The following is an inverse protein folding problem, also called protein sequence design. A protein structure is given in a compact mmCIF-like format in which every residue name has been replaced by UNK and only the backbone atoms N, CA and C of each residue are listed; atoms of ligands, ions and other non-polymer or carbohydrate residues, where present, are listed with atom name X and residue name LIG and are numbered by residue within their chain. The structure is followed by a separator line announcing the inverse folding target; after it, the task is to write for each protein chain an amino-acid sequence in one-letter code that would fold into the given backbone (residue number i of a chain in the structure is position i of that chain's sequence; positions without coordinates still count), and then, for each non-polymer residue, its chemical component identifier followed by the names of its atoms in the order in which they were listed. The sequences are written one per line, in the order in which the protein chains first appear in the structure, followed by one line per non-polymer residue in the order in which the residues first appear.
data_IF_307241983922
#
_entry.id   IF_307241983922
#
_cell.length_a   1.000
_cell.length_b   1.000
_cell.length_c   1.000
_cell.angle_alpha   90.00
_cell.angle_beta   90.00
_cell.angle_gamma   90.00
#
_symmetry.space_group_name_H-M   'P 1'
#
loop_
_entity.id
_entity.type
_entity.pdbx_description
1 polymer ?
#
# COMPACT_ATOMS: atom_id res chain seq x y z
N UNK A 1 -22.65 15.30 11.45
CA UNK A 1 -22.19 16.28 10.41
C UNK A 1 -22.77 14.83 9.40
N UNK A 2 -23.47 15.91 8.15
CA UNK A 2 -24.33 15.28 7.05
C UNK A 2 -23.00 15.64 5.96
N UNK A 3 -22.99 14.44 5.03
CA UNK A 3 -22.13 14.49 4.19
C UNK A 3 -22.39 15.15 2.73
N UNK A 4 -21.55 16.14 2.37
CA UNK A 4 -21.73 17.08 1.20
C UNK A 4 -21.92 16.15 -0.18
N UNK A 5 -21.98 16.41 -1.08
CA UNK A 5 -21.99 15.56 -2.78
C UNK A 5 -21.49 16.89 -3.31
N UNK A 6 -20.76 16.56 -4.12
CA UNK A 6 -20.06 17.33 -4.78
C UNK A 6 -20.07 16.84 -6.48
N UNK A 7 -21.23 17.85 -7.40
CA UNK A 7 -21.47 17.02 -8.80
C UNK A 7 -20.28 17.80 -9.26
N UNK A 8 -19.55 17.55 -10.29
CA UNK A 8 -18.64 18.09 -11.51
C UNK A 8 -18.96 16.85 -12.89
N UNK A 9 -19.48 18.52 -13.57
CA UNK A 9 -19.61 18.04 -14.77
C UNK A 9 -19.08 18.71 -15.73
N UNK A 10 -18.56 17.92 -16.89
CA UNK A 10 -17.33 18.03 -18.02
C UNK A 10 -18.05 17.95 -19.18
N UNK A 11 -18.00 19.11 -19.45
CA UNK A 11 -18.73 19.20 -21.32
C UNK A 11 -17.27 19.34 -22.06
N UNK A 12 -17.45 18.67 -23.33
CA UNK A 12 -16.77 18.40 -24.44
C UNK A 12 -17.52 18.43 -25.65
N UNK A 13 -17.24 19.01 -26.41
CA UNK A 13 -17.80 19.13 -28.05
C UNK A 13 -18.56 17.50 -28.40
N UNK A 14 -18.03 16.41 -27.92
CA UNK A 14 -18.90 15.45 -28.04
C UNK A 14 -18.87 14.38 -26.93
N UNK A 15 -18.99 15.30 -25.93
CA UNK A 15 -19.30 13.96 -24.62
C UNK A 15 -19.82 15.63 -23.58
N UNK A 16 -20.80 14.37 -22.38
CA UNK A 16 -20.64 15.18 -21.24
C UNK A 16 -20.58 13.94 -19.76
N UNK A 17 -19.87 14.38 -19.33
CA UNK A 17 -19.71 13.21 -18.06
C UNK A 17 -19.47 14.24 -16.87
N UNK A 18 -20.17 12.93 -15.69
CA UNK A 18 -20.80 13.55 -14.77
C UNK A 18 -19.84 12.59 -13.75
N UNK A 19 -18.80 13.30 -13.06
CA UNK A 19 -18.57 12.81 -11.74
C UNK A 19 -19.11 13.39 -10.33
N UNK A 20 -18.87 12.51 -9.80
CA UNK A 20 -19.41 12.60 -8.57
C UNK A 20 -18.30 11.73 -7.01
N UNK A 21 -18.51 13.30 -6.22
CA UNK A 21 -17.38 12.89 -4.96
C UNK A 21 -18.06 13.08 -3.87
N UNK A 22 -17.70 13.18 -2.73
CA UNK A 22 -18.42 13.04 -1.30
C UNK A 22 -17.43 13.84 -0.84
N UNK A 23 -18.01 14.99 -0.04
CA UNK A 23 -17.45 16.28 0.95
C UNK A 23 -17.82 15.88 2.15
N UNK A 24 -16.87 15.44 3.12
CA UNK A 24 -16.87 15.13 4.57
C UNK A 24 -16.18 16.40 5.17
N UNK A 25 -16.99 17.24 6.12
CA UNK A 25 -16.92 18.09 7.15
C UNK A 25 -16.75 18.00 8.65
N UNK A 26 -14.75 17.28 8.77
CA UNK A 26 -15.33 17.11 10.28
C UNK A 26 -15.00 18.42 11.10
N UNK A 27 -15.48 18.27 12.27
CA UNK A 27 -15.58 18.99 13.36
C UNK A 27 -13.66 19.28 13.92
N UNK A 28 -13.10 18.21 13.37
CA UNK A 28 -11.21 17.57 13.98
C UNK A 28 -11.07 17.27 12.81
N UNK A 29 -9.94 16.85 12.96
CA UNK A 29 -8.63 16.82 12.02
C UNK A 29 -8.20 15.50 12.39
N UNK A 30 -8.68 14.91 12.52
CA UNK A 30 -8.78 12.95 12.73
C UNK A 30 -8.45 12.46 11.55
N UNK A 31 -9.41 13.08 10.49
CA UNK A 31 -9.13 12.41 9.06
C UNK A 31 -7.61 12.67 8.51
N UNK A 32 -7.06 13.89 8.54
CA UNK A 32 -5.95 14.57 8.46
C UNK A 32 -4.49 13.92 9.44
N UNK A 33 -4.68 13.22 10.43
CA UNK A 33 -3.84 12.31 11.78
C UNK A 33 -3.65 11.14 10.86
N UNK A 34 -5.21 10.22 10.60
CA UNK A 34 -5.19 9.29 9.50
C UNK A 34 -4.35 9.11 8.40
N UNK A 35 -4.54 9.80 7.67
CA UNK A 35 -3.83 10.35 6.22
C UNK A 35 -1.97 10.13 6.46
N UNK A 36 -1.81 11.46 7.38
CA UNK A 36 -0.36 11.57 8.09
C UNK A 36 0.45 10.07 8.51
N UNK A 37 -0.65 9.48 9.08
CA UNK A 37 -0.35 8.10 9.89
C UNK A 37 0.15 7.33 8.49
N UNK A 38 -0.94 7.06 7.97
CA UNK A 38 -0.82 5.64 6.74
C UNK A 38 0.41 6.15 5.76
N UNK A 39 0.29 7.64 5.51
CA UNK A 39 1.90 7.97 4.79
C UNK A 39 3.06 7.56 5.48
N UNK A 40 2.87 8.33 7.38
CA UNK A 40 4.16 7.67 7.66
C UNK A 40 4.64 6.02 7.64
N UNK A 41 3.65 5.78 7.98
CA UNK A 41 3.77 3.92 8.29
C UNK A 41 4.33 3.72 6.91
N UNK A 42 3.38 3.76 6.09
CA UNK A 42 4.69 3.25 4.73
C UNK A 42 5.88 4.17 4.60
N UNK A 43 6.27 4.70 4.92
CA UNK A 43 7.51 4.97 4.36
C UNK A 43 8.91 4.77 5.74
N UNK A 44 7.84 4.60 7.23
CA UNK A 44 8.69 4.19 8.12
C UNK A 44 9.13 2.27 7.91
N UNK A 45 8.49 1.85 7.24
CA UNK A 45 8.38 0.10 6.76
C UNK A 45 9.18 -0.57 5.94
N UNK A 46 10.12 0.76 5.17
CA UNK A 46 11.06 0.41 4.18
C UNK A 46 12.65 0.18 5.28
N UNK A 47 12.25 0.60 6.46
CA UNK A 47 13.80 0.89 6.74
C UNK A 47 13.40 0.31 8.34
N UNK A 48 14.10 -0.30 8.85
CA UNK A 48 13.61 -1.30 10.17
C UNK A 48 13.73 -0.90 11.25
N UNK A 49 15.25 0.50 11.84
CA UNK A 49 14.98 1.11 12.39
C UNK A 49 14.12 2.10 12.75
N UNK A 50 13.46 2.90 11.96
CA UNK A 50 12.10 3.58 12.15
C UNK A 50 11.00 2.96 12.00
N UNK A 51 10.55 1.27 11.53
CA UNK A 51 10.01 1.24 11.87
C UNK A 51 9.79 0.72 13.25
N UNK A 52 10.44 0.61 14.53
CA UNK A 52 10.36 0.10 15.48
C UNK A 52 8.78 0.99 16.01
N UNK A 53 8.85 2.07 15.80
CA UNK A 53 7.30 2.62 16.26
C UNK A 53 6.07 2.26 16.04
N UNK A 54 6.35 1.31 14.72
CA UNK A 54 5.21 0.91 14.02
C UNK A 54 4.53 -0.09 14.83
N UNK A 55 5.42 -1.24 15.61
CA UNK A 55 5.17 -2.15 16.79
C UNK A 55 3.92 -1.69 17.61
N UNK A 56 3.45 -0.76 18.17
CA UNK A 56 2.87 -0.69 18.91
C UNK A 56 1.36 -0.78 18.00
N UNK A 57 1.26 -0.48 16.68
CA UNK A 57 -0.02 -0.64 15.99
C UNK A 57 -0.06 -2.43 15.59
N UNK A 58 0.75 -2.68 15.24
CA UNK A 58 0.63 -4.45 14.82
C UNK A 58 0.23 -5.04 15.93
N UNK A 59 -0.61 -6.24 15.30
CA UNK A 59 -1.11 -7.52 16.32
C UNK A 59 -0.03 -7.84 16.39
N UNK A 60 0.17 -8.32 17.84
CA UNK A 60 0.35 -9.55 18.20
C UNK A 60 -0.17 -11.12 18.11
N UNK A 61 -0.04 -11.78 17.70
CA UNK A 61 -0.30 -12.53 17.33
C UNK A 61 -0.08 -13.81 17.45
N UNK A 62 -0.48 -15.32 17.86
CA UNK A 62 0.49 -16.90 18.25
C UNK A 62 0.38 -17.26 16.77
N UNK A 63 -0.42 -16.97 15.21
CA UNK A 63 -0.13 -17.25 14.08
C UNK A 63 0.37 -16.20 13.17
N UNK A 64 1.62 -15.93 13.38
CA UNK A 64 2.29 -14.71 12.36
C UNK A 64 1.57 -15.22 10.94
N UNK A 65 1.49 -14.44 9.58
CA UNK A 65 1.15 -14.66 8.78
C UNK A 65 2.36 -14.14 7.69
N UNK A 66 3.75 -14.94 7.60
CA UNK A 66 4.41 -14.39 6.83
C UNK A 66 4.63 -15.48 5.46
N UNK A 67 3.93 -15.40 4.66
CA UNK A 67 3.67 -16.43 3.73
C UNK A 67 4.36 -15.89 2.20
N UNK A 68 4.01 -14.78 2.14
CA UNK A 68 4.84 -13.74 1.15
C UNK A 68 4.63 -12.03 1.41
N UNK A 69 5.93 -11.96 0.84
CA UNK A 69 6.73 -10.51 0.86
C UNK A 69 5.41 -9.62 -0.14
N UNK A 70 4.81 -10.55 -1.28
CA UNK A 70 4.05 -9.77 -1.94
C UNK A 70 2.44 -9.41 -1.39
N UNK A 71 2.51 -10.27 -0.42
CA UNK A 71 0.91 -9.78 0.41
C UNK A 71 1.39 -9.71 2.16
N UNK A 72 1.19 -8.74 2.47
CA UNK A 72 1.64 -8.33 4.00
C UNK A 72 0.45 -8.03 4.73
N UNK A 73 0.17 -8.66 5.52
CA UNK A 73 -0.91 -8.25 6.86
C UNK A 73 -0.38 -7.73 8.17
N UNK A 74 -1.52 -6.96 8.65
CA UNK A 74 -1.60 -6.43 10.17
C UNK A 74 -0.88 -7.71 11.16
N UNK A 75 -0.83 -9.13 10.75
CA UNK A 75 -0.41 -10.53 11.23
C UNK A 75 0.64 -10.73 10.91
N UNK A 76 1.95 -9.90 10.07
CA UNK A 76 2.55 -10.42 9.53
C UNK A 76 4.23 -9.84 11.13
N UNK A 77 4.88 -10.64 10.88
CA UNK A 77 6.24 -10.18 11.74
C UNK A 77 6.82 -8.86 11.50
N UNK A 78 7.11 -8.69 12.64
CA UNK A 78 7.89 -7.01 12.33
C UNK A 78 9.18 -7.19 11.50
N UNK A 79 9.88 -8.26 11.30
CA UNK A 79 10.89 -8.44 9.93
C UNK A 79 10.29 -8.59 8.77
N UNK A 80 9.21 -9.06 8.65
CA UNK A 80 8.20 -9.35 7.70
C UNK A 80 7.40 -8.30 6.97
N UNK A 81 7.21 -7.02 7.70
CA UNK A 81 6.50 -5.82 7.70
C UNK A 81 7.80 -5.15 6.92
N UNK A 82 9.11 -4.98 7.74
CA UNK A 82 10.49 -4.17 7.32
C UNK A 82 11.00 -5.13 6.25
N UNK A 83 10.08 -5.85 4.99
CA UNK A 83 11.15 -6.30 4.04
C UNK A 83 11.76 -7.84 4.13
N UNK A 84 12.07 -8.30 5.54
CA UNK A 84 12.92 -9.41 5.61
C UNK A 84 14.22 -8.83 5.43
N UNK A 85 14.87 -7.51 5.80
CA UNK A 85 16.04 -7.26 5.81
C UNK A 85 16.70 -7.24 4.11
N UNK A 86 15.76 -7.23 3.32
CA UNK A 86 16.10 -6.45 1.87
C UNK A 86 16.30 -4.74 2.00
N UNK A 87 17.45 -4.87 1.00
CA UNK A 87 17.70 -3.71 0.81
C UNK A 87 17.07 -2.81 -0.22
N UNK A 88 15.98 -1.89 0.34
CA UNK A 88 14.50 -1.29 -0.05
C UNK A 88 14.58 -0.05 -0.06
N UNK A 89 13.96 0.93 -1.05
CA UNK A 89 14.22 2.36 -0.73
C UNK A 89 12.63 2.88 -1.57
N UNK A 90 12.10 3.72 -1.22
CA UNK A 90 11.05 4.21 -1.96
C UNK A 90 11.05 5.00 -3.16
N UNK A 91 10.87 4.59 -4.41
CA UNK A 91 11.39 5.18 -5.96
C UNK A 91 10.37 6.42 -6.02
N UNK A 92 10.24 7.35 -5.45
CA UNK A 92 9.31 8.45 -6.17
C UNK A 92 8.12 9.09 -4.32
N UNK A 93 7.56 9.73 -4.96
CA UNK A 93 6.60 10.49 -3.75
C UNK A 93 5.18 9.66 -3.34
N UNK A 94 5.10 8.98 -2.82
CA UNK A 94 4.01 7.83 -2.59
C UNK A 94 2.29 9.05 -2.71
N UNK A 95 1.80 8.42 -3.55
CA UNK A 95 -0.03 9.22 -3.41
C UNK A 95 -0.72 8.26 -2.32
N UNK A 96 -1.30 9.57 -1.40
CA UNK A 96 -2.21 8.75 -0.26
C UNK A 96 -3.51 9.64 -0.80
N UNK A 97 -4.58 8.55 -0.19
CA UNK A 97 -5.97 8.62 -0.87
C UNK A 97 -7.18 8.29 0.19
N UNK A 98 -7.20 9.51 1.09
CA UNK A 98 -8.38 9.08 1.57
C UNK A 98 -9.55 8.21 0.99
N UNK A 99 -9.93 7.22 1.37
CA UNK A 99 -10.94 6.51 0.03
C UNK A 99 -12.57 6.73 0.86
N UNK A 100 -12.84 6.62 2.45
CA UNK A 100 -13.60 6.57 3.52
C UNK A 100 -12.96 7.42 4.42
N UNK A 101 -14.30 7.64 4.80
CA UNK A 101 -14.18 8.43 6.62
C UNK A 101 -15.89 8.69 6.62
N UNK A 102 -15.99 8.26 7.85
CA UNK A 102 -17.20 8.71 8.59
C UNK A 102 -17.32 9.19 10.28
N UNK A 103 -16.09 9.92 10.02
CA UNK A 103 -15.98 10.67 11.10
C UNK A 103 -15.09 10.30 12.42
N UNK A 104 -15.16 9.00 12.47
CA UNK A 104 -14.66 7.93 13.73
C UNK A 104 -13.58 7.00 12.72
N UNK A 105 -13.93 6.17 12.07
CA UNK A 105 -12.73 5.54 10.90
C UNK A 105 -12.78 6.11 9.67
N UNK A 106 -11.56 5.56 9.17
CA UNK A 106 -11.31 5.61 7.87
C UNK A 106 -10.57 4.69 7.29
N UNK A 107 -10.62 4.94 5.83
CA UNK A 107 -10.02 3.94 5.00
C UNK A 107 -9.09 4.99 4.36
N UNK A 108 -7.95 4.50 4.05
CA UNK A 108 -6.36 4.96 3.33
C UNK A 108 -6.08 4.42 2.66
N UNK A 109 -5.52 4.61 1.57
CA UNK A 109 -4.64 3.60 0.55
C UNK A 109 -3.62 4.83 0.24
N UNK A 110 -1.93 4.06 0.49
CA UNK A 110 -0.95 4.85 0.32
C UNK A 110 -0.36 3.71 -0.99
N UNK A 111 -0.15 4.32 -2.64
CA UNK A 111 0.41 3.74 -3.39
C UNK A 111 1.82 4.62 -3.79
N UNK A 112 2.64 3.40 -4.33
CA UNK A 112 4.12 3.73 -3.85
C UNK A 112 5.06 3.23 -4.64
N UNK A 113 6.28 3.30 -5.62
CA UNK A 113 7.22 2.31 -5.89
C UNK A 113 8.47 2.16 -5.20
N UNK A 114 8.64 1.01 -4.93
CA UNK A 114 10.01 0.97 -4.11
C UNK A 114 10.90 -0.25 -5.06
N UNK A 115 12.22 0.48 -4.89
CA UNK A 115 13.40 -0.13 -5.58
C UNK A 115 14.41 -1.01 -4.91
N UNK A 116 14.00 -2.64 -5.06
CA UNK A 116 14.80 -3.46 -3.97
C UNK A 116 16.24 -3.75 -4.99
N UNK A 117 17.38 -3.17 -4.12
CA UNK A 117 18.69 -3.61 -4.86
C UNK A 117 18.74 -5.20 -3.96
N UNK A 118 19.83 -6.49 -5.32
CA UNK A 118 19.76 -7.14 -4.96
C UNK A 118 21.61 -7.11 -4.99
N UNK A 119 21.65 -8.35 -4.24
CA UNK A 119 23.76 -9.08 -3.97
C UNK A 119 24.18 -8.29 -4.80
N UNK A 120 23.88 -8.54 -6.56
CA UNK A 120 24.67 -8.31 -7.30
C UNK A 120 24.32 -7.01 -8.09
N UNK A 121 23.67 -5.93 -7.32
CA UNK A 121 23.46 -4.86 -7.47
C UNK A 121 22.40 -4.53 -9.34
N UNK A 122 21.61 -5.55 -9.29
CA UNK A 122 20.57 -5.82 -9.64
C UNK A 122 19.41 -4.79 -9.12
N UNK A 123 18.44 -3.83 -9.69
CA UNK A 123 17.60 -3.13 -8.95
C UNK A 123 16.38 -3.13 -9.59
N UNK A 124 15.51 -4.10 -8.41
CA UNK A 124 14.04 -4.47 -9.44
C UNK A 124 13.06 -3.07 -8.72
N UNK A 125 11.92 -2.87 -9.64
CA UNK A 125 11.02 -1.90 -8.71
C UNK A 125 9.71 -2.80 -8.38
N UNK A 126 9.24 -2.61 -7.56
CA UNK A 126 7.78 -2.76 -7.44
C UNK A 126 6.84 -2.06 -6.88
N UNK A 127 5.88 -2.42 -7.87
CA UNK A 127 4.53 -1.41 -7.55
C UNK A 127 3.89 -1.95 -6.39
N UNK A 128 3.79 -0.83 -5.20
CA UNK A 128 3.07 -1.72 -3.58
C UNK A 128 1.78 -0.30 -3.34
N UNK A 129 1.34 -1.18 -3.18
CA UNK A 129 -0.66 -0.30 -2.36
C UNK A 129 -0.40 -1.10 -1.05
N UNK A 130 -0.70 0.03 -0.15
CA UNK A 130 -0.74 -0.45 1.14
C UNK A 130 -2.32 0.15 1.46
N UNK A 131 -3.10 -0.73 2.17
CA UNK A 131 -4.12 0.07 2.72
C UNK A 131 -4.61 -0.38 4.17
N UNK A 132 -5.56 0.53 4.73
CA UNK A 132 -5.40 0.92 5.89
C UNK A 132 -7.02 0.55 6.45
N UNK A 133 -7.29 0.47 7.37
CA UNK A 133 -8.65 1.27 8.18
C UNK A 133 -7.87 1.03 9.50
N UNK A 134 -8.68 2.62 9.71
CA UNK A 134 -8.01 3.20 11.25
C UNK A 134 -9.47 3.46 11.93
N UNK A 135 -8.82 3.57 13.23
CA UNK A 135 -10.13 4.09 14.24
C UNK A 135 -9.78 4.98 15.02
N UNK A 136 -10.62 6.00 15.23
CA UNK A 136 -10.16 7.22 16.27
C UNK A 136 -11.09 6.54 17.75
N UNK A 137 -9.76 6.91 18.61
CA UNK A 137 -10.61 6.21 20.20
C UNK A 137 -10.53 7.82 20.84
N UNK A 138 -10.89 8.58 21.59
CA UNK A 138 -10.85 9.83 22.48
C UNK A 138 -9.18 9.85 22.74
N UNK A 139 -8.40 8.84 22.40
CA UNK A 139 -7.46 8.79 23.19
C UNK A 139 -6.33 8.98 22.07
N UNK A 140 -5.93 8.06 20.63
CA UNK A 140 -5.51 8.00 19.81
C UNK A 140 -6.06 7.44 18.86
N UNK A 141 -5.07 7.22 17.53
CA UNK A 141 -5.77 5.85 16.46
C UNK A 141 -5.44 4.53 16.20
N UNK A 142 -6.18 3.55 16.29
CA UNK A 142 -5.60 2.65 15.85
C UNK A 142 -5.59 2.12 14.71
N UNK A 143 -5.06 1.14 14.90
CA UNK A 143 -5.17 0.14 13.50
C UNK A 143 -5.98 -1.24 13.73
N UNK A 144 -6.97 -0.87 12.53
CA UNK A 144 -7.76 -1.74 12.58
C UNK A 144 -7.62 -3.11 11.37
N UNK A 145 -6.87 -2.67 10.54
CA UNK A 145 -6.36 -3.62 9.34
C UNK A 145 -5.48 -2.90 8.72
N UNK A 146 -4.51 -3.62 8.49
CA UNK A 146 -3.09 -3.54 7.78
C UNK A 146 -2.83 -4.27 5.95
N UNK A 147 -2.65 -3.96 4.80
CA UNK A 147 -2.52 -4.98 3.52
C UNK A 147 -1.71 -4.42 2.62
N UNK A 148 -0.69 -4.83 2.44
CA UNK A 148 0.29 -4.55 1.80
C UNK A 148 0.24 -5.86 0.35
N UNK A 149 0.14 -5.12 -0.62
CA UNK A 149 0.06 -5.90 -1.95
C UNK A 149 1.13 -5.17 -2.67
N UNK A 150 2.05 -5.78 -3.03
CA UNK A 150 3.57 -5.47 -3.66
C UNK A 150 3.67 -6.62 -4.69
N UNK A 151 4.16 -5.96 -5.91
CA UNK A 151 3.58 -6.64 -7.40
C UNK A 151 4.66 -6.26 -8.31
N UNK A 152 6.22 -7.08 -8.24
CA UNK A 152 7.16 -6.27 -9.35
C UNK A 152 6.52 -6.08 -10.60
N UNK A 153 7.26 -4.88 -11.39
CA UNK A 153 7.00 -3.65 -12.19
C UNK A 153 7.46 -4.60 -13.56
N UNK A 154 6.88 -4.68 -14.22
CA UNK A 154 7.23 -5.39 -15.87
C UNK A 154 8.07 -4.36 -16.43
N UNK A 155 9.22 -4.23 -16.55
CA UNK A 155 9.92 -3.25 -17.20
C UNK A 155 10.48 -3.45 -18.86
N UNK A 156 9.63 -4.70 -19.51
CA UNK A 156 9.59 -4.59 -20.61
C UNK A 156 10.67 -4.94 -21.21
N UNK A 157 11.97 -5.55 -20.88
CA UNK A 157 13.66 -5.84 -21.18
C UNK A 157 13.67 -6.53 -22.20
N UNK A 158 14.54 -6.43 -22.84
CA UNK A 158 14.56 -7.79 -24.19
C UNK A 158 14.53 -9.44 -23.41
N UNK A 159 14.76 -9.19 -22.34
CA UNK A 159 15.28 -10.74 -21.71
C UNK A 159 13.98 -11.25 -21.46
N UNK A 160 13.05 -10.44 -20.95
CA UNK A 160 11.56 -10.58 -20.78
C UNK A 160 10.81 -11.68 -22.09
N UNK A 161 11.36 -11.15 -22.99
CA UNK A 161 11.11 -11.82 -24.40
C UNK A 161 11.98 -13.05 -24.85
N UNK A 162 11.50 -14.00 -24.54
CA UNK A 162 12.03 -14.93 -25.25
C UNK A 162 11.41 -15.67 -26.39
N UNK A 163 11.72 -16.18 -27.39
CA UNK A 163 11.30 -16.62 -28.51
C UNK A 163 9.58 -16.05 -28.92
N UNK A 164 8.38 -17.21 -27.95
CA UNK A 164 7.15 -17.13 -28.28
C UNK A 164 6.52 -16.61 -26.55
N UNK A 165 7.60 -16.34 -25.73
CA UNK A 165 7.32 -16.37 -24.05
C UNK A 165 7.29 -14.61 -23.79
N UNK A 166 6.47 -14.46 -23.07
CA UNK A 166 6.99 -13.19 -22.16
C UNK A 166 7.39 -13.74 -21.01
N UNK A 167 8.33 -13.09 -20.09
CA UNK A 167 8.26 -13.25 -19.04
C UNK A 167 7.79 -11.96 -18.05
N UNK A 168 6.49 -12.30 -17.42
CA UNK A 168 5.89 -11.24 -17.07
C UNK A 168 6.84 -10.44 -14.94
N UNK A 169 7.65 -11.32 -14.90
CA UNK A 169 8.12 -11.24 -13.72
C UNK A 169 6.93 -11.28 -12.12
N UNK A 170 6.62 -12.21 -11.81
CA UNK A 170 5.79 -12.53 -10.66
C UNK A 170 6.27 -12.78 -9.47
N UNK A 171 6.12 -11.95 -8.75
CA UNK A 171 7.28 -12.35 -7.63
C UNK A 171 6.22 -13.20 -6.74
N UNK A 172 5.07 -13.67 -6.67
CA UNK A 172 4.16 -13.92 -5.63
C UNK A 172 5.20 -15.67 -5.80
N UNK A 173 5.84 -16.70 -4.95
CA UNK A 173 6.38 -17.73 -5.36
C UNK A 173 5.02 -19.11 -5.24
N UNK A 174 4.16 -18.17 -4.43
CA UNK A 174 3.00 -19.11 -4.11
C UNK A 174 1.68 -19.54 -5.58
N UNK A 175 2.03 -18.46 -6.24
CA UNK A 175 1.09 -18.25 -7.73
C UNK A 175 2.18 -19.05 -8.72
N UNK A 176 3.10 -19.48 -9.18
CA UNK A 176 3.92 -19.62 -9.58
C UNK A 176 4.00 -21.67 -9.65
N UNK A 177 2.65 -22.04 -10.25
CA UNK A 177 2.84 -23.20 -10.57
C UNK A 177 3.54 -23.34 -12.25
N UNK A 178 4.82 -23.98 -12.15
CA UNK A 178 5.17 -24.28 -13.06
C UNK A 178 4.33 -25.41 -14.08
N UNK A 179 3.48 -25.15 -14.75
CA UNK A 179 2.91 -25.99 -15.78
C UNK A 179 4.04 -26.66 -16.60
N UNK A 180 5.03 -27.67 -16.30
CA UNK A 180 5.75 -28.70 -17.29
C UNK A 180 4.47 -28.99 -18.47
N UNK A 181 4.41 -29.26 -19.07
CA UNK A 181 3.64 -29.90 -20.50
C UNK A 181 4.71 -30.79 -20.97
#
# INVERSE_FOLDING_TARGET
NEPYYLTLNVSTSESQIRYYTRIVWPDNNYAYDMVSLAEEFSRKSLDYEQARELVSYLETNDTEDNSSLGHVTIRASFSHLTWDGLDVEMAGEPQVTLQEFDGIMGQIKVRYTVAITESDNTRTLVDTEDNFTMKWNEKRIYLMNYERNANEMFTGEREAFSGKRILLGITNDNMIKSVKS
#
